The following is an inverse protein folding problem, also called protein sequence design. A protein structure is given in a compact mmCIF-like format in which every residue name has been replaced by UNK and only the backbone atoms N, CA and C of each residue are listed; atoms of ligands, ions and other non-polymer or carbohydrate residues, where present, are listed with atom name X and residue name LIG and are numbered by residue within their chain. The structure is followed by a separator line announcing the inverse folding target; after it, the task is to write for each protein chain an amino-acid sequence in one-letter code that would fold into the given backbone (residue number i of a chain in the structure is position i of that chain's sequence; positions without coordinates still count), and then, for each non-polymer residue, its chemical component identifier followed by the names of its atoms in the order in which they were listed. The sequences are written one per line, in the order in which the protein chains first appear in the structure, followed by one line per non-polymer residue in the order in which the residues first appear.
data_IF_442584608472
#
_entry.id   IF_442584608472
#
_cell.length_a   1.000
_cell.length_b   1.000
_cell.length_c   1.000
_cell.angle_alpha   90.00
_cell.angle_beta   90.00
_cell.angle_gamma   90.00
#
_symmetry.space_group_name_H-M   'P 1'
#
loop_
_entity.id
_entity.type
_entity.pdbx_description
1 polymer ?
#
# COMPACT_ATOMS: atom_id res chain seq x y z
N UNK A 1 -48.38 -30.03 10.10
CA UNK A 1 -47.87 -30.26 11.80
C UNK A 1 -46.43 -29.79 11.69
N UNK A 2 -46.30 -28.74 12.23
CA UNK A 2 -45.40 -27.49 12.47
C UNK A 2 -44.45 -28.12 13.45
N UNK A 3 -43.35 -27.76 14.12
CA UNK A 3 -42.61 -27.53 14.91
C UNK A 3 -41.67 -26.57 15.24
N UNK A 4 -41.07 -25.48 14.96
CA UNK A 4 -40.94 -24.51 15.99
C UNK A 4 -39.25 -25.04 16.20
N UNK A 5 -38.71 -24.04 15.96
CA UNK A 5 -37.21 -23.53 16.32
C UNK A 5 -36.90 -22.51 17.37
N UNK A 6 -36.40 -23.53 18.84
CA UNK A 6 -36.51 -22.37 20.12
C UNK A 6 -35.25 -21.53 19.76
N UNK A 7 -35.51 -20.39 19.58
CA UNK A 7 -34.01 -19.56 20.25
C UNK A 7 -33.88 -19.57 21.89
N UNK A 8 -32.27 -19.64 21.81
CA UNK A 8 -31.82 -19.28 23.30
C UNK A 8 -30.56 -18.38 23.15
N UNK A 9 -31.40 -17.40 23.61
CA UNK A 9 -30.26 -16.01 23.88
C UNK A 9 -29.29 -15.77 24.89
N UNK A 10 -28.07 -16.17 25.04
CA UNK A 10 -27.27 -15.16 25.96
C UNK A 10 -26.80 -14.29 25.95
N UNK A 11 -27.03 -13.46 26.84
CA UNK A 11 -26.33 -11.77 26.98
C UNK A 11 -25.47 -12.11 27.89
N UNK A 12 -24.31 -11.19 27.91
CA UNK A 12 -22.77 -10.70 29.27
C UNK A 12 -21.92 -10.56 28.90
N UNK A 13 -21.25 -9.67 29.00
CA UNK A 13 -21.41 -8.53 29.83
C UNK A 13 -20.26 -7.66 29.16
N UNK A 14 -20.25 -6.43 29.38
CA UNK A 14 -18.80 -5.55 29.58
C UNK A 14 -17.88 -5.66 30.16
N UNK A 15 -16.54 -5.16 29.07
CA UNK A 15 -14.96 -4.91 29.64
C UNK A 15 -14.41 -3.92 29.03
N UNK A 16 -14.72 -2.72 29.54
CA UNK A 16 -14.10 -1.19 29.35
C UNK A 16 -12.60 -1.77 29.09
N UNK A 17 -11.83 -1.20 28.29
CA UNK A 17 -10.42 -0.61 28.39
C UNK A 17 -10.06 0.09 27.54
N UNK A 18 -9.75 1.30 28.06
CA UNK A 18 -9.72 2.33 27.24
C UNK A 18 -7.62 2.58 26.91
N UNK A 19 -7.17 2.93 26.06
CA UNK A 19 -6.39 4.03 25.63
C UNK A 19 -5.20 3.83 24.66
N UNK A 20 -5.53 5.49 24.38
CA UNK A 20 -4.37 5.76 23.48
C UNK A 20 -4.05 5.30 21.67
N UNK A 21 -4.66 6.20 20.98
CA UNK A 21 -4.83 7.05 19.57
C UNK A 21 -3.33 7.37 20.26
N UNK A 22 -1.91 6.77 19.22
CA UNK A 22 -0.55 7.61 18.98
C UNK A 22 -0.93 7.98 17.47
N UNK A 23 -1.46 9.20 17.53
CA UNK A 23 -1.02 10.71 15.89
C UNK A 23 -0.10 10.86 16.42
N UNK A 24 1.21 10.62 15.61
CA UNK A 24 2.33 11.05 15.15
C UNK A 24 1.67 12.29 13.44
N UNK A 25 1.97 13.29 14.33
CA UNK A 25 2.17 14.31 13.51
C UNK A 25 3.19 14.97 12.60
N UNK A 26 3.33 15.32 11.16
CA UNK A 26 4.52 15.54 10.37
C UNK A 26 5.19 17.28 11.15
N UNK A 27 6.02 17.53 11.70
CA UNK A 27 6.61 18.60 11.52
C UNK A 27 7.47 19.07 10.81
N UNK A 28 6.53 20.46 10.05
CA UNK A 28 7.06 20.99 9.24
C UNK A 28 7.72 22.34 9.88
N UNK A 29 8.61 22.73 9.04
CA UNK A 29 9.90 23.82 9.34
C UNK A 29 9.73 24.65 10.70
N UNK A 30 10.93 25.62 10.48
CA UNK A 30 11.85 26.91 10.03
C UNK A 30 12.79 27.08 10.63
N UNK A 31 14.01 27.29 10.34
CA UNK A 31 14.68 28.20 10.43
C UNK A 31 15.39 29.35 9.36
N UNK A 32 15.53 30.51 9.54
CA UNK A 32 15.80 31.43 8.40
C UNK A 32 16.16 32.29 9.30
N UNK A 33 17.39 33.22 9.61
CA UNK A 33 17.88 34.34 10.06
C UNK A 33 19.47 34.31 10.32
N UNK A 34 20.31 34.94 9.48
CA UNK A 34 21.26 36.32 9.66
C UNK A 34 21.71 36.55 10.53
N UNK A 35 22.90 37.15 11.12
CA UNK A 35 23.78 37.47 10.13
C UNK A 35 25.08 37.94 10.69
N UNK A 36 26.25 38.47 10.44
CA UNK A 36 27.54 39.12 10.98
C UNK A 36 28.50 39.39 11.96
N UNK A 37 29.51 39.33 11.57
CA UNK A 37 30.50 40.05 11.65
C UNK A 37 31.87 39.10 13.30
N UNK A 38 33.27 39.45 12.59
CA UNK A 38 34.34 40.66 12.44
C UNK A 38 35.72 39.54 12.39
N UNK A 39 36.32 40.14 11.53
CA UNK A 39 37.46 40.94 11.23
C UNK A 39 38.94 40.37 11.99
N UNK A 40 39.66 39.78 11.22
CA UNK A 40 41.08 40.24 11.06
C UNK A 40 42.69 39.94 11.93
N UNK A 41 43.18 39.48 11.31
CA UNK A 41 44.67 39.67 11.55
C UNK A 41 45.48 38.85 10.91
N UNK A 42 46.08 39.89 9.56
CA UNK A 42 47.72 38.56 8.96
C UNK A 42 48.49 39.35 10.00
N UNK A 43 49.97 38.24 10.19
CA UNK A 43 51.10 38.38 9.15
C UNK A 43 51.79 37.60 10.20
N UNK A 44 53.18 36.94 9.39
CA UNK A 44 53.50 35.31 9.68
C UNK A 44 54.99 35.82 9.77
N UNK A 45 55.35 35.00 10.99
CA UNK A 45 56.91 34.30 11.20
C UNK A 45 57.39 33.32 10.92
N UNK A 46 58.47 32.76 10.26
CA UNK A 46 58.57 31.56 9.64
C UNK A 46 59.53 31.82 10.95
N UNK A 47 59.91 30.16 11.36
CA UNK A 47 61.18 29.82 11.78
C UNK A 47 60.75 28.18 11.84
N UNK A 48 61.56 28.13 10.21
CA UNK A 48 62.18 26.46 10.44
C UNK A 48 63.36 26.28 11.90
N UNK A 49 63.67 25.09 12.33
CA UNK A 49 64.12 23.54 11.92
C UNK A 49 63.81 22.62 12.92
N UNK A 50 63.17 21.51 12.18
CA UNK A 50 63.63 20.60 13.14
C UNK A 50 62.85 19.01 12.61
N UNK A 51 64.03 18.82 11.84
CA UNK A 51 64.47 17.00 11.49
C UNK A 51 63.78 16.38 12.06
N UNK A 52 63.33 15.57 11.06
CA UNK A 52 62.73 13.69 10.94
C UNK A 52 62.16 13.03 11.53
N UNK A 53 61.07 12.75 11.24
CA UNK A 53 60.12 11.38 11.34
C UNK A 53 58.97 10.94 10.56
N UNK A 54 59.30 10.49 9.34
CA UNK A 54 58.57 10.01 8.67
C UNK A 54 58.12 8.51 8.85
N UNK A 55 56.90 8.32 9.70
CA UNK A 55 56.76 7.36 9.88
C UNK A 55 55.38 7.19 8.64
N UNK A 56 55.65 6.24 7.62
CA UNK A 56 54.97 5.75 6.77
C UNK A 56 54.31 4.76 7.35
N UNK A 57 52.86 4.80 7.73
CA UNK A 57 51.75 4.06 8.05
C UNK A 57 52.05 3.53 6.93
N UNK A 58 52.38 2.33 7.13
CA UNK A 58 51.70 1.32 5.78
C UNK A 58 50.25 1.17 6.39
N UNK A 59 49.40 1.45 5.63
CA UNK A 59 48.43 0.90 5.13
C UNK A 59 48.10 -0.93 5.20
N UNK A 60 48.13 -1.88 6.50
CA UNK A 60 47.74 -2.72 6.52
C UNK A 60 46.54 -3.23 6.04
N UNK A 61 46.45 -3.07 4.87
CA UNK A 61 44.72 -3.59 3.64
C UNK A 61 44.91 -5.12 4.63
N UNK A 62 44.28 -5.92 5.74
CA UNK A 62 44.48 -7.36 5.61
C UNK A 62 42.80 -7.45 5.69
N UNK A 63 42.50 -7.23 4.05
CA UNK A 63 41.55 -7.96 3.17
C UNK A 63 42.51 -9.44 3.25
N UNK A 64 42.58 -9.78 4.99
CA UNK A 64 42.69 -11.34 4.48
C UNK A 64 41.04 -11.72 5.64
N UNK A 65 40.49 -12.84 5.12
CA UNK A 65 39.93 -13.79 5.95
C UNK A 65 40.38 -14.36 6.76
N UNK A 66 39.63 -13.66 8.15
CA UNK A 66 39.80 -14.14 9.05
C UNK A 66 39.51 -15.63 9.67
N UNK A 67 39.70 -16.44 8.57
CA UNK A 67 39.33 -18.18 9.15
C UNK A 67 40.46 -17.81 10.05
N UNK A 68 39.41 -18.20 11.27
CA UNK A 68 40.06 -18.64 12.37
C UNK A 68 40.11 -20.47 12.39
N UNK A 69 41.00 -20.87 11.23
CA UNK A 69 41.31 -22.10 11.68
C UNK A 69 41.54 -22.47 12.58
N UNK A 70 41.06 -23.31 13.23
CA UNK A 70 41.49 -23.70 14.21
C UNK A 70 42.14 -24.97 14.17
N UNK A 71 43.06 -24.74 15.08
CA UNK A 71 44.93 -25.72 14.94
C UNK A 71 44.16 -26.89 14.97
N UNK A 72 42.92 -27.72 15.50
CA UNK A 72 42.51 -28.81 15.90
C UNK A 72 40.77 -28.95 14.79
N UNK A 73 41.67 -30.09 13.75
CA UNK A 73 41.05 -30.86 12.87
C UNK A 73 39.26 -31.37 13.06
N UNK A 74 38.98 -31.54 14.02
CA UNK A 74 37.55 -31.42 14.76
C UNK A 74 36.39 -29.99 14.70
N UNK A 75 37.41 -29.13 15.61
CA UNK A 75 36.59 -28.14 15.42
C UNK A 75 36.39 -27.24 14.25
N UNK A 76 37.27 -27.20 13.04
CA UNK A 76 37.41 -26.94 11.90
C UNK A 76 36.15 -27.72 10.90
N UNK A 77 36.07 -28.42 11.61
CA UNK A 77 35.05 -29.47 10.60
C UNK A 77 33.48 -29.07 11.14
N UNK A 78 33.05 -28.62 12.35
CA UNK A 78 32.40 -28.06 13.05
C UNK A 78 32.02 -26.65 13.18
N UNK A 79 32.83 -25.89 12.89
CA UNK A 79 32.43 -24.77 12.14
C UNK A 79 32.08 -24.57 10.91
N UNK A 80 32.32 -25.51 9.81
CA UNK A 80 31.82 -26.10 8.86
C UNK A 80 30.87 -26.04 8.43
N UNK A 81 30.17 -26.93 9.30
CA UNK A 81 28.48 -27.61 9.93
C UNK A 81 28.22 -26.79 10.31
N UNK A 82 28.26 -25.80 10.75
CA UNK A 82 27.72 -24.59 11.43
C UNK A 82 27.02 -23.81 10.61
N UNK A 83 28.15 -23.46 10.26
CA UNK A 83 27.80 -22.37 8.54
C UNK A 83 27.17 -23.05 7.72
N UNK A 84 26.93 -24.56 7.22
CA UNK A 84 26.34 -24.59 6.08
C UNK A 84 25.04 -24.72 7.16
N UNK A 85 24.81 -24.89 8.18
CA UNK A 85 23.37 -25.03 8.76
C UNK A 85 22.91 -23.91 8.77
N UNK A 86 23.10 -22.76 9.13
CA UNK A 86 23.18 -21.43 9.36
C UNK A 86 22.88 -20.82 7.79
N UNK A 87 23.37 -21.47 6.34
CA UNK A 87 23.46 -20.72 5.37
C UNK A 87 22.04 -21.34 4.85
N UNK A 88 21.79 -22.72 4.70
CA UNK A 88 20.64 -23.61 4.74
C UNK A 88 19.59 -23.08 5.17
N UNK A 89 19.57 -22.56 6.67
CA UNK A 89 18.38 -21.72 7.37
C UNK A 89 18.43 -20.41 7.30
N UNK A 90 18.66 -19.90 6.61
CA UNK A 90 18.55 -18.42 5.90
C UNK A 90 18.54 -18.49 4.54
N UNK A 91 18.76 -19.54 4.14
CA UNK A 91 18.09 -19.96 2.56
C UNK A 91 16.71 -20.54 2.85
N UNK A 92 16.27 -21.32 3.41
CA UNK A 92 14.52 -21.61 3.90
C UNK A 92 14.06 -20.64 4.73
N UNK A 93 14.59 -19.75 4.97
CA UNK A 93 13.62 -18.54 5.98
C UNK A 93 13.27 -17.44 4.46
N UNK A 94 14.07 -17.30 3.80
CA UNK A 94 14.51 -16.70 2.53
C UNK A 94 13.11 -16.95 1.36
N UNK A 95 13.27 -18.69 1.26
CA UNK A 95 11.91 -18.97 0.75
C UNK A 95 10.37 -18.97 1.26
N UNK A 96 10.69 -19.48 2.24
CA UNK A 96 9.02 -19.21 3.22
C UNK A 96 8.76 -17.17 3.55
N UNK A 97 9.04 -16.79 3.22
CA UNK A 97 9.27 -15.17 3.19
C UNK A 97 8.79 -14.72 1.57
N UNK A 98 9.43 -15.52 0.76
CA UNK A 98 8.96 -15.25 -0.37
C UNK A 98 7.86 -16.08 -1.16
N UNK A 99 7.42 -17.09 -0.81
CA UNK A 99 5.98 -17.69 -0.59
C UNK A 99 5.15 -16.81 0.12
N UNK A 100 5.21 -16.57 1.14
CA UNK A 100 3.98 -15.79 1.90
C UNK A 100 3.77 -14.34 1.20
N UNK A 101 4.92 -14.20 0.38
CA UNK A 101 4.45 -12.52 -0.60
C UNK A 101 3.86 -13.05 -1.56
N UNK A 102 4.42 -14.31 -2.33
CA UNK A 102 3.54 -14.69 -3.41
C UNK A 102 2.30 -14.85 -3.57
N UNK A 103 1.83 -15.73 -2.51
CA UNK A 103 0.77 -15.58 -1.79
C UNK A 103 -0.43 -14.65 -1.58
N UNK A 104 0.27 -13.42 -0.86
CA UNK A 104 -0.60 -12.47 -0.89
C UNK A 104 -0.41 -11.50 -2.21
N UNK A 105 0.47 -11.64 -2.66
CA UNK A 105 0.30 -10.92 -4.50
C UNK A 105 -0.68 -11.45 -5.11
N UNK A 106 -1.05 -13.15 -5.74
CA UNK A 106 -2.09 -14.12 -5.82
C UNK A 106 -3.28 -14.06 -5.24
N UNK A 107 -2.99 -13.56 -4.38
CA UNK A 107 -4.76 -13.15 -3.29
C UNK A 107 -5.28 -11.98 -3.54
N UNK A 108 -4.18 -10.58 -3.71
CA UNK A 108 -4.60 -9.29 -3.65
C UNK A 108 -5.23 -9.66 -5.80
N UNK A 109 -4.11 -10.12 -6.38
CA UNK A 109 -4.51 -10.40 -7.61
C UNK A 109 -5.93 -11.18 -8.23
N UNK A 110 -6.44 -12.19 -7.04
CA UNK A 110 -7.61 -12.83 -7.25
C UNK A 110 -8.76 -11.77 -6.95
N UNK A 111 -8.89 -10.98 -6.01
CA UNK A 111 -9.40 -10.00 -4.98
C UNK A 111 -10.00 -8.89 -6.47
N UNK A 112 -9.33 -8.44 -6.68
CA UNK A 112 -9.07 -7.05 -8.03
C UNK A 112 -9.93 -7.91 -9.08
N UNK A 113 -11.39 -7.62 -9.20
CA UNK A 113 -11.94 -7.44 -10.02
C UNK A 113 -11.88 -6.48 -11.03
N UNK A 114 -12.32 -6.79 -12.16
CA UNK A 114 -11.69 -5.54 -13.16
C UNK A 114 -12.96 -4.07 -12.56
N UNK A 115 -12.02 -2.93 -12.35
CA UNK A 115 -13.14 -1.61 -11.56
C UNK A 115 -14.50 -1.78 -12.61
N UNK A 116 -14.34 -2.05 -13.76
CA UNK A 116 -15.35 -1.94 -14.46
C UNK A 116 -16.61 -2.82 -14.76
N UNK A 117 -16.16 -3.81 -14.38
CA UNK A 117 -16.93 -5.09 -14.13
C UNK A 117 -17.75 -4.65 -12.57
N UNK A 118 -16.84 -4.39 -11.67
CA UNK A 118 -17.49 -4.00 -10.31
C UNK A 118 -18.60 -3.43 -10.66
N UNK A 119 -18.13 -1.88 -11.14
CA UNK A 119 -19.24 -1.06 -11.96
C UNK A 119 -20.30 -1.67 -11.96
N UNK A 120 -20.39 -2.38 -13.59
CA UNK A 120 -21.35 -2.96 -13.96
C UNK A 120 -22.19 -3.90 -13.29
N UNK A 121 -21.93 -4.75 -12.16
CA UNK A 121 -22.52 -5.56 -11.13
C UNK A 121 -22.92 -5.18 -9.90
N UNK A 122 -22.58 -3.69 -9.43
CA UNK A 122 -23.30 -2.86 -8.62
C UNK A 122 -24.54 -1.90 -9.38
N UNK A 123 -24.18 -1.63 -10.28
CA UNK A 123 -25.20 -0.49 -11.55
C UNK A 123 -26.30 -2.22 -11.67
N UNK A 124 -26.43 -3.14 -11.92
CA UNK A 124 -27.10 -4.12 -12.16
C UNK A 124 -27.94 -4.05 -10.98
N UNK A 125 -27.30 -4.50 -9.46
CA UNK A 125 -27.86 -4.64 -8.42
C UNK A 125 -28.89 -3.56 -8.11
N UNK A 126 -28.31 -2.14 -8.05
CA UNK A 126 -29.00 -1.16 -7.70
C UNK A 126 -30.23 -1.06 -8.62
N UNK A 127 -30.19 -1.24 -10.14
CA UNK A 127 -31.31 -1.14 -11.16
C UNK A 127 -32.68 -2.21 -10.86
N UNK A 128 -31.89 -3.25 -10.11
CA UNK A 128 -32.69 -4.35 -9.93
C UNK A 128 -33.23 -3.87 -8.30
N UNK A 129 -32.82 -3.45 -7.45
CA UNK A 129 -33.35 -2.67 -6.07
C UNK A 129 -34.28 -1.68 -6.10
N UNK A 130 -34.04 -1.12 -7.08
CA UNK A 130 -34.82 0.21 -7.69
C UNK A 130 -36.32 -0.37 -8.64
N UNK A 131 -36.86 -1.75 -9.03
CA UNK A 131 -37.49 -2.29 -9.69
C UNK A 131 -37.37 -2.36 -11.33
N UNK A 132 -35.98 -1.72 -12.04
CA UNK A 132 -36.21 -2.21 -13.67
C UNK A 132 -35.86 -3.72 -13.61
N UNK A 133 -36.28 -4.25 -15.43
CA UNK A 133 -36.22 -5.15 -15.00
C UNK A 133 -35.85 -5.43 -17.19
N UNK A 134 -34.86 -6.19 -17.61
CA UNK A 134 -35.44 -6.68 -18.59
C UNK A 134 -34.04 -5.93 -19.45
N UNK A 135 -34.34 -5.36 -20.26
CA UNK A 135 -33.30 -4.28 -21.22
C UNK A 135 -32.92 -3.17 -20.40
N UNK A 136 -33.79 -2.95 -19.56
CA UNK A 136 -33.46 -1.33 -18.63
C UNK A 136 -32.21 -1.20 -17.86
N UNK A 137 -32.19 -2.68 -17.29
CA UNK A 137 -30.66 -2.92 -16.77
C UNK A 137 -29.68 -3.01 -17.24
N UNK A 138 -29.81 -3.63 -18.72
CA UNK A 138 -28.46 -3.80 -19.35
C UNK A 138 -28.23 -2.52 -19.87
N UNK A 139 -28.92 -2.02 -20.49
CA UNK A 139 -28.51 -0.30 -20.87
C UNK A 139 -27.66 0.93 -19.72
N UNK A 140 -28.91 0.44 -18.37
CA UNK A 140 -28.14 1.32 -17.39
C UNK A 140 -26.76 0.94 -17.48
N UNK A 141 -26.40 -0.38 -16.95
CA UNK A 141 -25.25 -1.01 -16.40
C UNK A 141 -24.59 -0.55 -17.56
N UNK A 142 -24.72 -0.51 -19.06
CA UNK A 142 -23.98 -0.16 -19.86
C UNK A 142 -23.55 1.21 -20.26
N UNK A 143 -24.72 2.44 -19.44
CA UNK A 143 -24.74 3.63 -19.81
C UNK A 143 -23.36 4.14 -18.55
N UNK A 144 -23.12 3.05 -16.92
CA UNK A 144 -22.70 3.20 -16.11
C UNK A 144 -21.08 2.88 -15.98
N UNK A 145 -20.98 1.90 -16.81
CA UNK A 145 -19.26 1.50 -17.58
C UNK A 145 -18.61 2.20 -18.43
N UNK A 146 -19.69 2.81 -18.97
CA UNK A 146 -19.12 4.31 -20.02
C UNK A 146 -18.55 5.29 -19.12
N UNK A 147 -19.31 5.66 -18.03
CA UNK A 147 -19.21 7.01 -17.57
C UNK A 147 -19.55 6.73 -16.15
N UNK A 148 -18.52 5.82 -15.36
CA UNK A 148 -18.66 5.49 -13.95
C UNK A 148 -18.71 6.87 -13.09
N UNK A 149 -18.27 8.27 -13.45
CA UNK A 149 -18.89 9.42 -12.43
C UNK A 149 -20.79 9.18 -12.39
N UNK A 150 -21.57 8.80 -13.44
CA UNK A 150 -22.28 9.00 -13.02
C UNK A 150 -22.78 7.54 -11.98
N UNK A 151 -22.11 6.65 -11.99
CA UNK A 151 -22.42 5.49 -10.69
C UNK A 151 -21.96 5.96 -9.53
N UNK A 152 -21.49 6.97 -9.83
CA UNK A 152 -21.05 7.96 -8.46
C UNK A 152 -21.93 8.60 -7.89
N UNK A 153 -22.34 9.22 -8.51
CA UNK A 153 -23.70 10.26 -8.33
C UNK A 153 -24.89 9.30 -7.94
N UNK A 154 -25.37 8.07 -8.74
CA UNK A 154 -26.53 7.57 -8.61
C UNK A 154 -26.33 7.14 -7.10
N UNK A 155 -25.01 6.93 -6.69
CA UNK A 155 -25.07 6.19 -5.32
C UNK A 155 -25.18 7.42 -4.05
N UNK A 156 -24.84 8.68 -4.10
CA UNK A 156 -24.93 9.58 -3.59
C UNK A 156 -26.28 10.39 -3.44
N UNK A 157 -27.31 10.05 -4.30
CA UNK A 157 -28.56 10.05 -4.45
C UNK A 157 -29.53 9.52 -3.04
N UNK A 158 -30.61 10.24 -2.50
CA UNK A 158 -31.33 9.72 -1.61
C UNK A 158 -32.39 8.53 -2.56
N UNK A 159 -32.36 7.92 -2.15
CA UNK A 159 -33.22 6.33 -2.36
C UNK A 159 -34.03 6.59 -3.28
N UNK A 160 -35.13 7.23 -2.75
CA UNK A 160 -36.43 7.87 -3.57
C UNK A 160 -36.24 8.54 -4.79
N UNK A 161 -34.55 9.24 -4.66
CA UNK A 161 -34.59 9.74 -6.41
C UNK A 161 -33.99 9.26 -7.22
N UNK A 162 -33.11 7.92 -6.67
CA UNK A 162 -32.26 6.89 -7.81
C UNK A 162 -33.07 6.62 -9.25
N UNK A 163 -34.45 6.02 -8.72
CA UNK A 163 -34.94 5.45 -9.85
C UNK A 163 -35.21 6.31 -10.82
N UNK A 164 -35.73 7.85 -10.52
CA UNK A 164 -35.60 8.43 -11.77
C UNK A 164 -34.74 8.86 -12.23
N UNK A 165 -33.69 9.28 -11.12
CA UNK A 165 -32.08 9.42 -12.01
C UNK A 165 -31.61 8.50 -13.23
N UNK A 166 -32.09 6.77 -12.16
CA UNK A 166 -31.70 5.74 -13.85
C UNK A 166 -32.47 6.15 -15.21
N UNK A 167 -33.83 6.71 -14.80
CA UNK A 167 -34.77 6.68 -16.30
C UNK A 167 -34.12 8.24 -17.10
N UNK A 168 -33.54 8.65 -16.13
CA UNK A 168 -32.70 9.91 -17.27
C UNK A 168 -31.81 9.62 -18.02
N UNK A 169 -30.22 9.12 -17.26
CA UNK A 169 -29.70 8.17 -17.94
C UNK A 169 -29.89 7.74 -19.47
N UNK A 170 -31.19 6.53 -18.98
CA UNK A 170 -31.39 5.55 -20.18
C UNK A 170 -32.20 6.55 -21.33
N UNK A 171 -32.78 7.70 -20.87
CA UNK A 171 -32.89 8.48 -21.74
C UNK A 171 -31.94 8.89 -22.73
N UNK A 172 -31.46 9.83 -21.99
CA UNK A 172 -30.04 10.61 -22.81
C UNK A 172 -29.40 9.67 -23.61
N UNK A 173 -29.09 7.71 -22.89
CA UNK A 173 -28.63 7.10 -23.25
C UNK A 173 -28.93 6.17 -25.09
N UNK A 174 -30.42 6.29 -24.70
CA UNK A 174 -31.11 5.77 -26.26
C UNK A 174 -30.88 6.98 -27.43
N UNK A 175 -31.03 8.30 -26.85
CA UNK A 175 -30.34 9.46 -27.95
C UNK A 175 -29.07 9.51 -28.10
N UNK A 176 -28.30 9.27 -27.31
CA UNK A 176 -26.43 9.20 -27.73
C UNK A 176 -26.67 7.83 -28.72
N UNK A 177 -26.92 6.61 -28.57
CA UNK A 177 -26.64 5.52 -29.75
C UNK A 177 -27.65 6.60 -30.88
N UNK A 178 -28.10 6.82 -31.22
CA UNK A 178 -28.58 7.48 -32.41
C UNK A 178 -28.00 9.03 -33.05
N UNK A 179 -27.27 9.18 -32.27
CA UNK A 179 -26.24 10.24 -32.61
C UNK A 179 -25.15 10.45 -32.76
N UNK A 180 -24.70 9.63 -31.87
CA UNK A 180 -22.87 9.13 -32.45
C UNK A 180 -21.97 9.50 -31.49
N UNK A 181 -22.55 10.72 -30.71
CA UNK A 181 -21.36 11.27 -29.94
C UNK A 181 -22.16 11.86 -28.33
N UNK A 182 -20.93 11.60 -27.29
CA UNK A 182 -21.46 11.68 -25.88
C UNK A 182 -20.73 12.88 -25.64
N UNK A 183 -20.97 14.23 -25.92
CA UNK A 183 -20.14 15.20 -24.69
C UNK A 183 -21.52 16.05 -23.93
N UNK A 184 -21.43 15.49 -22.45
CA UNK A 184 -22.06 16.75 -21.36
C UNK A 184 -22.16 18.23 -21.84
N UNK A 185 -23.32 18.68 -21.48
CA UNK A 185 -23.94 19.24 -21.03
C UNK A 185 -22.92 19.87 -19.07
N UNK A 186 -21.88 20.30 -19.14
CA UNK A 186 -22.49 20.57 -17.09
C UNK A 186 -22.84 22.08 -16.91
N UNK A 187 -24.11 21.96 -16.83
CA UNK A 187 -24.48 23.09 -16.35
C UNK A 187 -24.67 23.23 -14.45
#
# INVERSE_FOLDING_TARGET
MEKEIVQDIQDEEDEEDEERVSREMPRRSIDSAAARRSIDSATPRQSIDSTASSSKKRKKDSNKLKNTLSSDPFMDVFANVQGDLRDVTKHVGAMVASMQREAEIQEKAMAEEDPLQKIQNEAILECQKLGLTGTEVVNAAAAFVKVPAQMSMLLALPESLRREYVLKILAEFHISIGLGDWRLPMS
#
